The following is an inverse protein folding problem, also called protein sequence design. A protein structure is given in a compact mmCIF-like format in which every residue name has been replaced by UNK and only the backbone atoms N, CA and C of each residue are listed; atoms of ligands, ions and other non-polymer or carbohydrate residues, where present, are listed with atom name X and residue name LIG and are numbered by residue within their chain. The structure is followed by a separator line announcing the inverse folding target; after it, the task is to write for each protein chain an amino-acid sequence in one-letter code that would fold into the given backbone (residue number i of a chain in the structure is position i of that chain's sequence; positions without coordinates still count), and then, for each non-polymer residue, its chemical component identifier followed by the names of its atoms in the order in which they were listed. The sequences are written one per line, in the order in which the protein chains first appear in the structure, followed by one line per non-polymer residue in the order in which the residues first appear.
data_IF_030630807440
#
_entry.id   IF_030630807440
#
_cell.length_a   1.000
_cell.length_b   1.000
_cell.length_c   1.000
_cell.angle_alpha   90.00
_cell.angle_beta   90.00
_cell.angle_gamma   90.00
#
_symmetry.space_group_name_H-M   'P 1'
#
loop_
_entity.id
_entity.type
_entity.pdbx_description
1 polymer ?
#
# COMPACT_ATOMS: atom_id res chain seq x y z
N UNK A 1 -10.17 34.54 13.97
CA UNK A 1 -9.34 34.13 12.49
C UNK A 1 -9.71 32.99 13.25
N UNK A 2 -10.07 31.55 12.79
CA UNK A 2 -9.99 30.14 12.85
C UNK A 2 -9.40 29.65 11.80
N UNK A 3 -7.88 29.86 12.31
CA UNK A 3 -7.38 29.19 11.23
C UNK A 3 -7.39 27.87 10.86
N UNK A 4 -8.40 27.41 9.64
CA UNK A 4 -7.89 25.64 9.90
C UNK A 4 -6.77 25.01 9.33
N UNK A 5 -6.84 23.56 10.35
CA UNK A 5 -5.76 22.94 10.43
C UNK A 5 -5.41 22.63 8.92
N UNK A 6 -3.86 22.88 8.34
CA UNK A 6 -3.29 22.07 7.97
C UNK A 6 -3.68 21.08 7.28
N UNK A 7 -4.02 20.63 5.85
CA UNK A 7 -4.05 19.46 5.90
C UNK A 7 -2.78 18.58 5.84
N UNK A 8 -3.22 17.16 6.89
CA UNK A 8 -2.39 16.42 7.48
C UNK A 8 -2.16 15.46 5.72
N UNK A 9 -0.40 15.42 5.83
CA UNK A 9 0.16 15.04 4.75
C UNK A 9 -0.84 13.17 4.49
N UNK A 10 -0.49 12.97 3.26
CA UNK A 10 -0.24 11.56 2.84
C UNK A 10 1.55 11.07 2.78
N UNK A 11 1.28 9.65 3.11
CA UNK A 11 2.43 9.24 3.19
C UNK A 11 2.09 7.68 1.99
N UNK A 12 2.64 7.29 1.01
CA UNK A 12 2.33 6.36 0.36
C UNK A 12 3.80 5.59 0.29
N UNK A 13 3.75 4.47 0.82
CA UNK A 13 4.90 3.45 0.88
C UNK A 13 4.90 2.30 -0.13
N UNK A 14 5.87 1.99 -0.72
CA UNK A 14 5.89 0.86 -1.35
C UNK A 14 7.61 0.30 -1.70
N UNK A 15 7.88 -0.83 -1.77
CA UNK A 15 8.75 -1.14 -1.39
C UNK A 15 9.73 -0.95 -3.50
N UNK A 16 9.44 -1.58 -4.01
CA UNK A 16 10.25 -1.70 -5.32
C UNK A 16 10.49 -0.02 -6.31
N UNK A 17 11.60 -0.40 -6.84
CA UNK A 17 11.61 0.82 -7.62
C UNK A 17 10.74 0.85 -8.90
N UNK A 18 10.12 -0.33 -9.53
CA UNK A 18 9.39 -0.60 -10.54
C UNK A 18 7.33 0.12 -9.82
N UNK A 19 7.45 -0.46 -9.09
CA UNK A 19 5.71 -0.37 -8.40
C UNK A 19 6.00 1.47 -7.88
N UNK A 20 7.48 2.24 -7.26
CA UNK A 20 7.21 4.26 -7.46
C UNK A 20 7.49 4.24 -8.86
N UNK A 21 7.62 3.77 -9.67
CA UNK A 21 7.95 4.20 -11.01
C UNK A 21 6.45 4.11 -11.29
N UNK A 22 5.39 3.11 -10.73
CA UNK A 22 3.94 3.47 -11.60
C UNK A 22 2.94 4.57 -10.71
N UNK A 23 3.69 4.50 -9.70
CA UNK A 23 2.66 5.82 -8.62
C UNK A 23 3.37 7.01 -9.44
N UNK A 24 4.50 7.16 -9.64
CA UNK A 24 5.33 8.44 -10.15
C UNK A 24 4.36 8.63 -11.50
N UNK A 25 3.84 7.73 -12.47
CA UNK A 25 3.53 7.84 -13.67
C UNK A 25 2.11 7.91 -13.65
N UNK A 26 1.19 7.48 -12.85
CA UNK A 26 -0.19 7.26 -12.20
C UNK A 26 -0.75 8.62 -11.95
N UNK A 27 0.52 9.67 -11.69
CA UNK A 27 -0.35 11.22 -10.97
C UNK A 27 -0.02 12.09 -12.19
N UNK A 28 -0.71 12.55 -12.88
CA UNK A 28 -0.01 13.52 -13.85
C UNK A 28 -0.41 15.10 -13.30
N UNK A 29 0.63 15.57 -13.38
CA UNK A 29 0.36 17.11 -12.60
C UNK A 29 1.14 17.81 -11.59
N UNK A 30 1.82 16.49 -10.86
CA UNK A 30 2.55 17.26 -9.33
C UNK A 30 3.94 17.69 -9.74
N UNK A 31 4.02 18.96 -8.92
CA UNK A 31 5.27 19.52 -8.86
C UNK A 31 5.94 18.81 -8.10
N UNK A 32 6.93 18.23 -8.42
CA UNK A 32 8.11 17.06 -8.16
C UNK A 32 9.13 18.30 -7.64
N UNK A 33 9.50 17.74 -5.98
CA UNK A 33 11.12 18.31 -5.00
C UNK A 33 10.79 17.27 -4.61
N UNK A 34 12.48 16.66 -4.50
CA UNK A 34 13.03 15.50 -3.44
C UNK A 34 13.70 16.15 -2.56
N UNK A 35 12.94 15.68 -1.29
CA UNK A 35 13.22 15.81 -0.18
C UNK A 35 14.63 15.61 0.35
N UNK A 36 15.72 15.51 -0.81
CA UNK A 36 16.70 15.37 0.11
C UNK A 36 17.08 13.81 0.76
N UNK A 37 16.57 13.25 0.34
CA UNK A 37 16.43 11.97 1.41
C UNK A 37 16.40 10.50 0.55
N UNK A 38 17.39 9.59 0.43
CA UNK A 38 17.34 8.64 -0.21
C UNK A 38 15.99 7.83 -0.46
N UNK A 39 15.38 7.81 -1.91
CA UNK A 39 14.18 6.76 -1.68
C UNK A 39 13.14 7.58 -1.44
N UNK A 40 12.90 8.90 -1.00
CA UNK A 40 11.21 9.72 -0.83
C UNK A 40 11.40 10.82 -1.91
N UNK A 41 10.44 11.06 -2.28
CA UNK A 41 9.91 11.99 -3.11
C UNK A 41 8.87 12.56 -2.65
N UNK A 42 8.16 14.33 -2.48
CA UNK A 42 7.50 14.71 -1.93
C UNK A 42 7.15 15.19 -3.02
N UNK A 43 5.64 15.37 -3.38
CA UNK A 43 4.76 16.09 -4.39
C UNK A 43 3.15 16.64 -4.26
N UNK A 44 3.00 17.75 -4.48
CA UNK A 44 1.72 18.50 -4.10
C UNK A 44 0.82 18.01 -4.79
N UNK A 45 -0.17 17.06 -4.49
CA UNK A 45 -1.27 16.40 -6.23
C UNK A 45 -1.96 17.67 -5.52
N UNK A 46 -2.87 17.77 -6.70
CA UNK A 46 -4.20 18.96 -6.96
C UNK A 46 -5.55 19.03 -5.75
N UNK A 47 -5.45 17.81 -5.40
CA UNK A 47 -6.77 17.82 -4.46
C UNK A 47 -6.81 17.34 -3.37
N UNK A 48 -5.44 17.34 -2.44
CA UNK A 48 -5.46 16.86 -1.13
C UNK A 48 -4.63 17.23 0.55
N UNK A 49 -3.50 17.96 -0.32
CA UNK A 49 -2.55 18.39 0.55
C UNK A 49 -0.95 17.80 -0.16
N UNK A 50 0.15 17.79 0.81
CA UNK A 50 0.74 17.13 0.63
C UNK A 50 0.98 15.66 0.51
N UNK A 51 1.92 15.27 -0.32
CA UNK A 51 2.12 13.71 -0.70
C UNK A 51 3.32 13.34 -1.06
N UNK A 52 4.08 12.54 0.15
CA UNK A 52 5.02 12.04 -0.19
C UNK A 52 5.41 10.05 -0.89
N UNK A 53 6.02 9.69 -1.70
CA UNK A 53 5.92 8.63 -1.92
C UNK A 53 7.23 7.79 -1.93
N UNK A 54 7.37 6.99 -0.58
CA UNK A 54 8.81 6.19 -0.23
C UNK A 54 8.85 5.14 -1.11
N UNK A 55 9.85 4.95 -1.78
CA UNK A 55 10.45 3.59 -1.57
C UNK A 55 11.21 2.82 -0.26
N UNK A 56 10.47 1.97 0.15
CA UNK A 56 11.11 1.29 1.41
C UNK A 56 12.87 0.63 1.66
N UNK A 57 12.22 0.02 -0.21
CA UNK A 57 13.29 -1.43 -0.42
C UNK A 57 12.64 -2.50 0.58
N UNK A 58 12.98 -3.99 0.08
CA UNK A 58 12.39 -5.09 -0.05
C UNK A 58 12.81 -5.72 1.75
N UNK A 59 11.99 -6.16 2.02
CA UNK A 59 11.69 -7.04 3.16
C UNK A 59 10.94 -6.10 4.87
N UNK A 60 10.87 -6.92 5.29
CA UNK A 60 10.32 -5.99 6.53
C UNK A 60 10.86 -5.05 7.23
N UNK A 61 12.25 -5.24 7.62
CA UNK A 61 13.55 -4.45 8.05
C UNK A 61 13.71 -3.54 7.62
N UNK A 62 13.96 -3.35 6.20
CA UNK A 62 14.33 -1.95 5.19
C UNK A 62 12.94 -1.02 5.23
N UNK A 63 11.30 -1.49 5.59
CA UNK A 63 10.43 -1.10 5.07
C UNK A 63 10.45 -0.31 6.61
N UNK A 64 10.47 -1.20 7.71
CA UNK A 64 10.30 -0.95 9.18
C UNK A 64 11.54 0.63 9.40
N UNK A 65 13.04 0.42 9.27
CA UNK A 65 13.73 1.58 9.06
C UNK A 65 13.05 2.94 8.41
N UNK A 66 12.93 2.60 7.40
CA UNK A 66 12.76 3.83 5.95
C UNK A 66 11.48 4.49 6.69
N UNK A 67 10.39 3.80 7.20
CA UNK A 67 9.05 4.48 7.49
C UNK A 67 9.79 5.42 8.92
N UNK A 68 10.22 5.01 9.94
CA UNK A 68 10.24 5.33 11.13
C UNK A 68 11.20 6.23 10.73
N UNK A 69 12.41 6.42 10.34
CA UNK A 69 13.12 7.58 9.57
C UNK A 69 11.98 8.57 9.20
N UNK A 70 11.68 8.50 8.00
CA UNK A 70 10.46 9.94 7.82
C UNK A 70 9.65 10.15 8.06
N UNK A 71 9.06 9.24 9.07
CA UNK A 71 8.52 10.41 10.03
C UNK A 71 8.50 10.73 10.99
N UNK A 72 9.94 10.49 11.63
CA UNK A 72 10.60 11.57 12.25
C UNK A 72 10.73 12.85 11.97
N UNK A 73 10.64 13.02 10.47
CA UNK A 73 10.43 14.57 10.23
C UNK A 73 8.76 15.29 10.66
N UNK A 74 9.29 16.51 11.45
CA UNK A 74 7.76 17.00 11.81
C UNK A 74 6.70 17.39 11.12
N UNK A 75 7.14 17.78 9.56
CA UNK A 75 6.69 18.11 8.24
C UNK A 75 5.70 16.86 8.23
N UNK A 76 5.77 15.84 8.76
CA UNK A 76 4.85 14.39 8.30
C UNK A 76 4.35 14.05 9.61
N UNK A 77 4.34 14.45 10.54
CA UNK A 77 3.62 14.63 12.04
C UNK A 77 2.16 14.59 11.26
N UNK A 78 1.40 13.27 12.27
CA UNK A 78 -0.13 12.89 12.09
C UNK A 78 -0.04 12.41 10.52
N UNK A 79 0.90 12.01 9.25
CA UNK A 79 0.80 12.01 8.07
C UNK A 79 -0.42 10.55 8.33
N UNK A 80 -1.54 10.17 7.26
CA UNK A 80 -1.58 9.47 6.69
C UNK A 80 -1.05 8.93 6.24
N UNK A 81 -0.90 7.40 6.39
CA UNK A 81 0.04 6.14 5.69
C UNK A 81 -0.82 5.22 5.11
N UNK A 82 -0.07 5.11 3.66
CA UNK A 82 -0.87 3.89 2.74
C UNK A 82 0.23 3.13 2.26
N UNK A 83 0.47 1.67 2.72
CA UNK A 83 1.18 0.36 2.10
C UNK A 83 0.75 0.10 0.87
N UNK A 84 1.74 0.27 -0.09
CA UNK A 84 1.22 -0.37 -1.59
C UNK A 84 2.09 -1.01 -2.43
N UNK A 85 1.74 -1.74 -3.33
CA UNK A 85 2.37 -2.39 -4.08
C UNK A 85 2.36 -3.71 -4.66
N UNK A 86 3.31 -5.14 -4.37
CA UNK A 86 2.32 -6.42 -5.32
C UNK A 86 2.81 -7.14 -3.89
N UNK A 87 1.74 -8.31 -4.26
CA UNK A 87 1.51 -9.65 -3.32
C UNK A 87 1.54 -10.88 -4.05
N UNK A 88 1.79 -11.77 -2.99
CA UNK A 88 0.95 -12.88 -3.38
C UNK A 88 -0.17 -13.33 -2.84
N UNK A 89 -1.04 -13.86 -3.35
CA UNK A 89 -2.79 -14.12 -3.59
C UNK A 89 -2.33 -15.57 -2.91
N UNK A 90 -3.55 -15.80 -1.41
CA UNK A 90 -3.35 -16.90 -0.81
C UNK A 90 -5.05 -17.44 -1.05
N UNK A 91 -5.97 -16.85 -1.36
CA UNK A 91 -7.42 -17.47 -1.85
C UNK A 91 -7.70 -18.06 -2.96
N UNK A 92 -7.97 -19.11 -3.04
CA UNK A 92 -8.79 -19.60 -4.72
C UNK A 92 -9.57 -18.50 -5.30
N UNK A 93 -9.41 -18.60 -6.52
CA UNK A 93 -10.12 -17.88 -7.91
C UNK A 93 -9.42 -16.30 -7.63
N UNK A 94 -8.12 -15.87 -6.75
CA UNK A 94 -7.11 -15.21 -7.12
C UNK A 94 -6.32 -14.83 -8.81
N UNK A 95 -6.72 -13.77 -9.26
CA UNK A 95 -5.59 -13.89 -10.29
C UNK A 95 -4.31 -12.36 -10.07
N UNK A 96 -3.59 -12.79 -11.30
CA UNK A 96 -2.49 -11.73 -11.25
C UNK A 96 -3.58 -10.68 -11.69
N UNK A 97 -3.63 -9.39 -11.12
CA UNK A 97 -4.14 -8.06 -11.47
C UNK A 97 -5.03 -7.69 -10.80
N UNK A 98 -5.73 -8.76 -9.84
CA UNK A 98 -6.58 -8.61 -9.02
C UNK A 98 -6.18 -7.54 -7.57
N UNK A 99 -7.14 -6.63 -7.10
CA UNK A 99 -6.71 -6.23 -6.13
C UNK A 99 -6.85 -6.74 -4.68
N UNK A 100 -6.01 -6.34 -3.70
CA UNK A 100 -6.78 -6.96 -2.09
C UNK A 100 -6.26 -5.19 -1.39
N UNK A 101 -7.53 -5.07 -0.81
CA UNK A 101 -7.75 -4.00 0.65
C UNK A 101 -7.38 -4.91 1.73
N UNK A 102 -6.67 -4.85 2.14
CA UNK A 102 -5.92 -4.79 3.73
C UNK A 102 -7.34 -4.47 5.17
N UNK A 103 -8.18 -5.10 5.52
CA UNK A 103 -8.71 -4.84 6.98
C UNK A 103 -7.64 -4.69 7.68
N UNK A 104 -6.96 -5.65 7.92
CA UNK A 104 -5.89 -5.66 8.96
C UNK A 104 -4.23 -6.11 7.95
N UNK A 105 -3.31 -5.75 8.34
CA UNK A 105 -1.61 -6.35 8.08
C UNK A 105 -1.41 -7.09 9.56
N UNK A 106 -0.87 -8.06 9.47
CA UNK A 106 -0.10 -9.03 10.82
C UNK A 106 0.99 -9.40 10.14
N UNK A 107 2.06 -9.19 11.27
CA UNK A 107 3.49 -10.33 11.43
C UNK A 107 3.31 -11.02 12.74
N UNK A 108 4.29 -11.72 13.15
CA UNK A 108 4.84 -11.83 14.50
C UNK A 108 4.70 -11.09 15.93
N UNK A 109 5.31 -9.82 15.14
CA UNK A 109 5.32 -8.81 15.59
C UNK A 109 4.34 -8.19 16.06
N UNK A 110 3.31 -8.24 15.73
CA UNK A 110 1.74 -7.57 15.28
C UNK A 110 0.63 -7.61 14.67
N UNK A 111 -0.44 -6.96 15.03
CA UNK A 111 -1.62 -7.04 13.72
C UNK A 111 -2.04 -5.36 13.74
N UNK A 112 -2.23 -4.62 12.65
CA UNK A 112 -2.56 -3.40 12.47
C UNK A 112 -3.46 -3.28 11.71
N UNK A 113 -5.12 -2.84 12.18
CA UNK A 113 -6.17 -2.80 11.86
C UNK A 113 -5.93 -1.14 10.47
N UNK A 114 -6.32 -1.44 9.94
CA UNK A 114 -6.57 -0.47 8.52
C UNK A 114 -8.12 0.27 8.81
N UNK A 115 -8.04 1.39 8.33
CA UNK A 115 -9.27 2.56 8.37
C UNK A 115 -9.72 2.62 6.68
N UNK A 116 -10.79 2.62 6.64
CA UNK A 116 -11.42 3.37 5.23
C UNK A 116 -11.27 1.97 4.17
N UNK A 117 -11.46 0.86 4.40
CA UNK A 117 -11.22 -0.37 3.88
C UNK A 117 -12.67 -0.11 3.09
N UNK A 118 -14.04 -0.23 3.80
CA UNK A 118 -15.18 0.23 2.16
C UNK A 118 -15.05 1.20 1.42
N UNK A 119 -14.41 2.18 1.51
CA UNK A 119 -14.50 3.66 1.10
C UNK A 119 -13.29 3.13 -0.06
N UNK A 120 -12.48 2.54 0.32
CA UNK A 120 -11.22 1.56 -0.78
C UNK A 120 -11.75 1.09 -1.73
N UNK A 121 -12.21 -0.03 -1.24
CA UNK A 121 -12.98 -0.78 -2.30
C UNK A 121 -14.02 -0.25 -3.16
N UNK A 122 -15.13 0.74 -2.21
CA UNK A 122 -16.16 0.99 -3.86
C UNK A 122 -15.31 1.91 -4.53
N UNK A 123 -14.28 2.87 -4.58
CA UNK A 123 -13.72 4.12 -4.91
C UNK A 123 -12.80 2.78 -6.23
N UNK A 124 -11.74 2.11 -5.59
CA UNK A 124 -11.35 0.85 -6.29
C UNK A 124 -12.23 0.28 -7.67
N UNK A 125 -13.32 -0.54 -7.13
CA UNK A 125 -14.54 -0.86 -8.36
C UNK A 125 -15.07 0.12 -8.99
N UNK A 126 -15.42 1.33 -8.65
CA UNK A 126 -15.43 2.26 -9.66
C UNK A 126 -14.70 2.88 -10.81
N UNK A 127 -13.32 2.80 -10.29
CA UNK A 127 -12.17 3.44 -10.81
C UNK A 127 -11.65 2.17 -11.89
N UNK A 128 -11.94 0.77 -11.57
CA UNK A 128 -11.18 0.20 -12.06
C UNK A 128 -12.25 -1.28 -12.62
N UNK A 129 -13.33 -0.65 -13.02
CA UNK A 129 -14.43 -1.35 -13.57
C UNK A 129 -13.71 -2.75 -14.49
N UNK A 130 -14.14 -4.30 -14.36
CA UNK A 130 -13.68 -5.59 -14.47
C UNK A 130 -12.66 -5.91 -13.34
N UNK A 131 -12.01 -5.21 -12.60
CA UNK A 131 -10.69 -5.78 -11.82
C UNK A 131 -11.62 -6.38 -10.48
N UNK A 132 -11.45 -7.46 -9.53
CA UNK A 132 -11.80 -8.56 -8.83
C UNK A 132 -10.95 -7.32 -7.56
N UNK A 133 -12.12 -7.25 -6.48
CA UNK A 133 -11.10 -6.72 -5.04
C UNK A 133 -11.69 -7.37 -4.12
N UNK A 134 -10.68 -7.85 -3.86
CA UNK A 134 -10.64 -8.71 -2.48
C UNK A 134 -10.36 -8.24 -1.32
N UNK A 135 -10.74 -8.32 0.01
CA UNK A 135 -10.66 -7.67 1.21
C UNK A 135 -10.70 -8.97 2.22
N UNK A 136 -9.60 -8.90 3.29
CA UNK A 136 -9.38 -9.22 4.21
C UNK A 136 -8.12 -9.30 5.04
N UNK A 137 -6.82 -10.05 6.08
CA UNK A 137 -5.97 -9.75 6.41
C UNK A 137 -4.80 -10.52 5.30
N UNK A 138 -3.81 -9.67 5.47
CA UNK A 138 -2.86 -9.56 4.65
C UNK A 138 -1.42 -9.57 6.14
N UNK A 139 -0.91 -11.29 5.37
CA UNK A 139 -0.15 -11.21 6.29
C UNK A 139 1.30 -11.01 5.98
N UNK A 140 2.62 -10.50 6.42
CA UNK A 140 3.86 -10.73 6.54
C UNK A 140 4.23 -11.69 6.55
N UNK A 141 5.33 -11.92 5.58
CA UNK A 141 6.87 -12.68 5.60
C UNK A 141 7.75 -11.78 5.55
N UNK A 142 9.11 -12.72 6.04
CA UNK A 142 10.78 -12.30 5.58
C UNK A 142 11.44 -12.17 4.57
N UNK A 143 10.52 -13.46 3.55
CA UNK A 143 10.97 -14.25 2.52
C UNK A 143 9.69 -14.36 1.50
N UNK A 144 10.31 -14.61 0.36
CA UNK A 144 9.22 -14.93 -0.60
C UNK A 144 8.52 -16.28 -0.23
N UNK A 145 7.24 -16.30 0.16
CA UNK A 145 6.19 -17.85 0.21
C UNK A 145 6.16 -18.37 -0.87
N UNK A 146 6.41 -19.64 -0.90
CA UNK A 146 6.21 -20.58 -2.13
C UNK A 146 5.53 -22.42 -1.26
N UNK A 147 4.70 -22.48 -2.48
CA UNK A 147 4.47 -24.05 -2.63
C UNK A 147 3.21 -24.36 -0.73
N UNK A 148 3.36 -25.15 -0.06
CA UNK A 148 2.68 -25.53 1.07
C UNK A 148 3.15 -24.68 2.10
N UNK A 149 3.51 -23.78 2.53
CA UNK A 149 3.92 -22.68 3.02
C UNK A 149 2.58 -21.87 3.09
N UNK A 150 2.25 -21.52 1.64
CA UNK A 150 1.27 -20.63 1.38
C UNK A 150 -0.29 -21.26 1.71
N UNK A 151 -1.08 -22.28 2.00
CA UNK A 151 -1.20 -22.76 2.68
C UNK A 151 -1.78 -22.95 4.24
N UNK A 152 -0.37 -22.86 4.82
CA UNK A 152 -0.48 -22.75 5.88
C UNK A 152 -0.70 -21.25 6.73
N UNK A 153 0.00 -20.27 5.54
CA UNK A 153 -0.38 -18.98 6.04
C UNK A 153 -2.18 -18.87 5.64
N UNK A 154 -2.61 -19.52 4.51
CA UNK A 154 -4.19 -19.23 4.16
C UNK A 154 -4.42 -20.11 5.28
N UNK A 155 -4.20 -20.94 6.54
CA UNK A 155 -5.43 -21.52 7.04
C UNK A 155 -5.64 -20.48 8.51
N UNK A 156 -4.77 -19.47 8.06
CA UNK A 156 -4.56 -18.76 9.43
C UNK A 156 -5.82 -17.44 9.48
N UNK A 157 -6.62 -17.80 7.88
CA UNK A 157 -7.56 -16.71 7.31
C UNK A 157 -7.25 -15.65 6.69
N UNK A 158 -5.55 -15.46 6.22
CA UNK A 158 -4.75 -14.76 5.20
C UNK A 158 -5.29 -14.89 4.20
N UNK A 159 -5.90 -13.53 3.28
CA UNK A 159 -6.03 -13.93 1.84
C UNK A 159 -4.71 -13.74 1.36
N UNK A 160 -3.85 -12.98 1.16
CA UNK A 160 -2.59 -12.32 0.54
C UNK A 160 -1.36 -12.54 1.91
N UNK A 161 -0.06 -12.23 0.66
CA UNK A 161 0.98 -12.49 2.14
C UNK A 161 1.84 -11.55 1.03
N UNK A 162 2.75 -10.53 2.04
CA UNK A 162 3.79 -9.80 1.27
C UNK A 162 5.00 -9.63 2.24
N UNK A 163 6.09 -8.55 2.16
CA UNK A 163 7.13 -8.55 2.68
C UNK A 163 7.10 -7.44 3.24
N UNK A 164 6.45 -5.80 3.23
CA UNK A 164 6.40 -4.88 3.38
C UNK A 164 5.41 -4.29 4.19
N UNK A 165 4.05 -4.82 3.98
CA UNK A 165 2.76 -4.11 4.50
C UNK A 165 2.44 -4.25 6.22
N UNK A 166 2.81 -5.31 6.75
CA UNK A 166 2.93 -5.38 8.26
C UNK A 166 3.86 -4.34 8.85
N UNK A 167 5.23 -4.46 8.09
CA UNK A 167 6.50 -3.92 8.57
C UNK A 167 6.16 -2.36 8.54
N UNK A 168 5.80 -1.66 7.61
CA UNK A 168 5.34 -0.64 6.79
C UNK A 168 4.37 0.13 8.09
N UNK A 169 3.14 -0.37 8.21
CA UNK A 169 2.13 -0.26 9.39
C UNK A 169 2.39 -0.14 10.87
N UNK A 170 3.01 -1.10 11.22
CA UNK A 170 3.28 -1.22 12.15
C UNK A 170 4.37 -0.01 12.93
N UNK A 171 5.36 -0.22 11.65
CA UNK A 171 6.03 0.79 12.27
C UNK A 171 5.40 2.23 12.49
N UNK A 172 4.63 2.70 11.41
CA UNK A 172 3.70 4.31 11.34
C UNK A 172 3.46 4.08 12.72
N UNK A 173 2.20 3.39 12.77
CA UNK A 173 1.72 3.48 14.29
C UNK A 173 2.69 3.49 15.51
N UNK A 174 3.73 2.68 16.00
CA UNK A 174 4.62 3.11 17.02
C UNK A 174 5.06 4.86 16.60
N UNK A 175 5.32 5.38 15.88
CA UNK A 175 5.57 6.68 15.43
C UNK A 175 4.44 7.58 15.64
N UNK A 176 3.36 6.97 16.28
CA UNK A 176 2.22 7.66 16.63
C UNK A 176 0.80 7.29 16.34
N UNK A 177 -0.47 7.99 16.79
CA UNK A 177 -1.53 7.52 16.04
C UNK A 177 -1.72 8.21 14.78
N UNK A 178 -2.32 7.51 13.73
CA UNK A 178 -1.67 7.93 12.47
C UNK A 178 -3.14 7.11 11.91
N UNK A 179 -4.14 7.21 10.98
CA UNK A 179 -5.00 6.59 9.61
C UNK A 179 -3.64 5.68 8.95
N UNK A 180 -3.69 4.81 8.61
CA UNK A 180 -3.16 3.60 8.24
C UNK A 180 -4.10 2.62 7.17
N UNK A 181 -3.37 2.23 6.23
CA UNK A 181 -4.30 1.45 5.13
C UNK A 181 -3.22 0.63 4.40
N UNK A 182 -3.80 -0.41 3.96
CA UNK A 182 -2.70 -1.07 2.89
C UNK A 182 -3.71 -1.65 1.63
N UNK A 183 -3.27 -1.35 0.18
CA UNK A 183 -3.77 -1.70 -0.53
C UNK A 183 -2.58 -2.44 -1.64
N UNK A 184 -2.62 -3.89 -2.44
CA UNK A 184 -1.64 -4.27 -2.87
C UNK A 184 -2.81 -5.13 -4.13
N UNK A 185 -1.73 -5.38 -5.00
CA UNK A 185 -1.60 -5.74 -6.29
C UNK A 185 -1.11 -7.18 -6.66
N UNK A 186 -2.26 -7.99 -6.45
CA UNK A 186 -1.36 -9.65 -6.87
C UNK A 186 -0.85 -9.68 -7.81
N UNK A 187 0.10 -10.27 -7.94
CA UNK A 187 1.11 -10.97 -8.82
C UNK A 187 1.37 -12.00 -9.33
N UNK A 188 1.10 -12.78 -8.28
CA UNK A 188 1.26 -14.28 -7.71
C UNK A 188 0.02 -14.94 -7.52
N UNK A 189 -0.50 -15.92 -7.42
CA UNK A 189 -1.88 -16.72 -6.82
C UNK A 189 -1.39 -18.58 -7.16
N UNK A 190 -2.49 -19.27 -6.09
CA UNK A 190 -1.98 -20.56 -6.00
C UNK A 190 -1.92 -21.45 -7.22
N UNK A 191 -3.12 -20.69 -8.20
CA UNK A 191 -3.12 -21.71 -9.73
C UNK A 191 -2.42 -20.49 -10.89
N UNK A 192 -1.50 -19.49 -10.44
CA UNK A 192 -0.75 -18.76 -11.62
C UNK A 192 0.59 -18.53 -10.71
N UNK A 193 1.46 -19.57 -10.05
CA UNK A 193 2.45 -19.41 -9.63
C UNK A 193 3.84 -18.89 -10.48
N UNK A 194 4.74 -18.15 -9.91
CA UNK A 194 5.40 -17.45 -10.76
C UNK A 194 6.41 -17.64 -11.93
N UNK A 195 6.55 -19.08 -11.83
CA UNK A 195 7.54 -19.87 -12.32
C UNK A 195 7.66 -20.34 -13.71
N UNK A 196 6.57 -19.38 -14.74
CA UNK A 196 7.02 -19.59 -16.10
C UNK A 196 6.15 -18.53 -16.90
N UNK A 197 7.06 -18.41 -18.52
CA UNK A 197 7.06 -17.00 -19.01
C UNK A 197 5.64 -16.29 -19.01
N UNK A 198 4.51 -16.62 -18.52
CA UNK A 198 3.39 -15.60 -17.95
C UNK A 198 3.41 -14.31 -17.15
N UNK A 199 4.49 -14.39 -16.64
CA UNK A 199 4.91 -13.58 -15.33
C UNK A 199 6.03 -12.41 -16.19
N UNK A 200 5.63 -11.79 -17.44
CA UNK A 200 6.10 -10.85 -17.87
C UNK A 200 4.75 -9.85 -17.97
N UNK A 201 3.57 -11.10 -18.53
CA UNK A 201 2.36 -10.46 -18.74
C UNK A 201 1.78 -10.22 -17.51
N UNK A 202 2.14 -10.95 -16.38
CA UNK A 202 1.20 -10.73 -15.26
C UNK A 202 1.53 -9.55 -14.62
N UNK A 203 2.96 -9.21 -14.30
CA UNK A 203 4.17 -7.98 -13.82
C UNK A 203 3.88 -7.01 -14.76
N UNK A 204 3.59 -6.85 -16.18
CA UNK A 204 2.64 -5.55 -17.02
C UNK A 204 1.18 -5.46 -16.52
N UNK A 205 0.44 -6.24 -16.27
CA UNK A 205 -0.71 -5.99 -15.64
C UNK A 205 -0.84 -5.63 -14.71
N UNK A 206 -0.29 -6.00 -13.58
CA UNK A 206 -0.24 -5.69 -12.24
C UNK A 206 0.51 -4.34 -12.16
N UNK A 207 1.49 -3.84 -12.96
CA UNK A 207 2.06 -2.24 -13.18
C UNK A 207 1.35 -1.45 -13.62
N UNK A 208 0.44 -2.13 -14.67
CA UNK A 208 -0.86 -0.63 -15.13
C UNK A 208 -1.99 -0.25 -13.71
N UNK A 209 -2.17 -1.82 -13.35
CA UNK A 209 -3.19 -1.47 -12.19
C UNK A 209 -2.70 -0.37 -11.07
N UNK A 210 -1.23 -0.62 -10.43
CA UNK A 210 -0.22 -0.46 -9.52
C UNK A 210 -1.12 1.38 -9.71
N UNK A 211 -0.73 1.93 -11.30
CA UNK A 211 -0.13 3.01 -11.58
C UNK A 211 -1.58 3.73 -11.74
N UNK A 212 -2.94 2.73 -11.87
CA UNK A 212 -4.12 3.67 -11.98
C UNK A 212 -4.80 3.49 -10.36
N UNK A 213 -4.07 2.91 -9.24
CA UNK A 213 -5.09 3.16 -8.31
C UNK A 213 -4.62 4.62 -7.37
N UNK A 214 -3.80 5.07 -8.05
CA UNK A 214 -3.38 6.34 -6.85
C UNK A 214 -4.66 7.80 -6.97
N UNK A 215 -5.48 7.90 -7.56
CA UNK A 215 -6.36 8.83 -7.51
C UNK A 215 -7.36 8.00 -6.23
N UNK A 216 -7.73 6.77 -6.37
CA UNK A 216 -8.52 5.72 -5.09
C UNK A 216 -7.71 6.38 -3.55
N UNK A 217 -6.47 6.59 -3.39
CA UNK A 217 -5.52 6.71 -2.61
C UNK A 217 -5.60 7.94 -1.92
N UNK A 218 -5.86 9.12 -2.80
CA UNK A 218 -6.32 10.80 -2.43
C UNK A 218 -7.84 10.47 -1.79
N UNK A 219 -8.73 9.72 -2.73
CA UNK A 219 -10.15 9.80 -1.80
C UNK A 219 -10.05 9.32 -0.20
N UNK A 220 -9.48 8.41 -0.46
CA UNK A 220 -9.27 7.93 0.74
C UNK A 220 -8.89 8.62 1.92
N UNK A 221 -7.79 9.34 1.59
CA UNK A 221 -7.00 10.45 2.52
C UNK A 221 -7.61 11.49 2.67
N UNK A 222 -8.77 11.88 1.69
CA UNK A 222 -9.36 13.11 1.95
C UNK A 222 -10.43 12.49 2.96
N UNK A 223 -11.07 11.23 2.89
CA UNK A 223 -12.14 10.70 3.91
C UNK A 223 -11.78 10.50 5.01
N UNK A 224 -10.58 10.07 5.54
CA UNK A 224 -10.00 9.70 6.78
C UNK A 224 -9.74 10.73 7.35
N UNK A 225 -9.14 12.34 6.81
CA UNK A 225 -9.25 13.67 7.83
C UNK A 225 -10.35 14.30 7.93
N UNK A 226 -11.83 14.23 7.74
CA UNK A 226 -12.64 14.19 7.59
C UNK A 226 -13.30 14.16 9.37
N UNK A 227 -13.96 15.08 9.93
CA UNK A 227 -14.23 14.53 11.27
C UNK A 227 -15.48 13.57 11.32
N UNK A 228 -15.50 12.36 11.56
CA UNK A 228 -16.75 11.40 12.13
C UNK A 228 -17.96 12.61 12.88
N UNK A 229 -19.10 12.69 12.15
CA UNK A 229 -19.52 12.94 12.83
C UNK A 229 -20.65 11.70 13.42
#
# INVERSE_FOLDING_TARGET
MDARPAPRPLLIACALGIERLALRTGGRGAGRRGLGRPGAEAGHWAAGGPVTVLRTGMGPKAAERSVARLLADPALAGAAVLATGFCAGLAPGMHPGDLVVAEETRDPRGTVRCVGTELLVGELARSLPGRTVHTGPVTGSDHVVRGPERSGLRATGAIAVDMESAATLLGAVREGARPVAAVRVVVDAPEHELVRIGTVRGGISAFRVLRSVLPTFFEWHRSVLLPRR
#
